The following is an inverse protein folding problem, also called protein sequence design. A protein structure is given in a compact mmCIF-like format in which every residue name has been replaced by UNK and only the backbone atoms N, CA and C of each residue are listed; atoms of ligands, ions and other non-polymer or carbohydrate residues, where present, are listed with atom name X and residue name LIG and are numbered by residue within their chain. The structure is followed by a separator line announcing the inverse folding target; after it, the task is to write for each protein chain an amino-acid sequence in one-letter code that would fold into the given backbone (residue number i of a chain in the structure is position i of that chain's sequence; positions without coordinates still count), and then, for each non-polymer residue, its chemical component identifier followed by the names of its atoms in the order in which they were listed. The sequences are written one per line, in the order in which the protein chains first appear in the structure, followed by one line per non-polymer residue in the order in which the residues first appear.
data_IF_140847469667
#
_entry.id   IF_140847469667
#
_cell.length_a   1.000
_cell.length_b   1.000
_cell.length_c   1.000
_cell.angle_alpha   90.00
_cell.angle_beta   90.00
_cell.angle_gamma   90.00
#
_symmetry.space_group_name_H-M   'P 1'
#
loop_
_entity.id
_entity.type
_entity.pdbx_description
1 polymer ?
#
# COMPACT_ATOMS: atom_id res chain seq x y z
N UNK A 1 19.81 -4.53 -13.16
CA UNK A 1 19.83 -6.12 -12.70
C UNK A 1 18.52 -6.49 -13.58
N UNK A 2 18.74 -7.72 -13.75
CA UNK A 2 17.91 -8.37 -14.82
C UNK A 2 17.89 -8.44 -16.47
N UNK A 3 16.88 -9.26 -16.90
CA UNK A 3 16.67 -9.05 -18.25
C UNK A 3 16.28 -8.15 -18.78
N UNK A 4 16.63 -7.97 -20.30
CA UNK A 4 16.76 -6.22 -20.51
C UNK A 4 16.25 -4.74 -19.59
N UNK A 5 17.01 -5.03 -18.40
CA UNK A 5 16.56 -3.87 -17.55
C UNK A 5 18.10 -2.86 -18.02
N UNK A 6 17.47 -1.75 -18.54
CA UNK A 6 18.13 -0.61 -19.28
C UNK A 6 18.10 0.69 -18.35
N UNK A 7 19.20 1.46 -18.70
CA UNK A 7 18.77 2.63 -17.99
C UNK A 7 17.96 3.62 -19.27
N UNK A 8 17.78 4.89 -19.00
CA UNK A 8 17.14 5.90 -19.86
C UNK A 8 17.72 6.19 -21.01
N UNK A 9 19.18 6.06 -20.81
CA UNK A 9 20.22 6.93 -21.91
C UNK A 9 21.30 6.15 -21.50
N UNK A 10 22.18 5.82 -23.13
CA UNK A 10 23.60 5.62 -22.86
C UNK A 10 24.41 7.05 -22.04
N UNK A 11 23.89 7.83 -21.73
CA UNK A 11 24.68 9.07 -20.69
C UNK A 11 24.03 9.25 -19.83
N UNK A 12 23.01 7.67 -19.03
CA UNK A 12 22.83 7.54 -18.09
C UNK A 12 23.59 7.89 -16.36
N UNK A 13 22.96 8.79 -15.41
CA UNK A 13 23.84 8.78 -14.71
C UNK A 13 23.00 8.68 -13.32
N UNK A 14 23.36 7.84 -12.23
CA UNK A 14 23.12 7.52 -11.02
C UNK A 14 21.95 6.95 -10.75
N UNK A 15 21.73 5.77 -12.18
CA UNK A 15 20.46 4.91 -12.18
C UNK A 15 20.85 3.83 -11.33
N UNK A 16 19.84 3.32 -10.79
CA UNK A 16 19.61 2.06 -10.90
C UNK A 16 18.23 1.56 -10.99
N UNK A 17 18.79 0.12 -11.93
CA UNK A 17 17.41 -0.51 -12.68
C UNK A 17 17.26 -1.79 -13.00
N UNK A 18 16.19 -1.94 -11.70
CA UNK A 18 16.43 -4.12 -11.09
C UNK A 18 14.57 -4.46 -11.57
N UNK A 19 15.03 -5.16 -12.53
CA UNK A 19 13.49 -6.07 -13.03
C UNK A 19 13.61 -6.77 -14.45
N UNK A 20 12.76 -6.48 -15.30
CA UNK A 20 12.77 -7.58 -16.56
C UNK A 20 11.62 -6.89 -17.67
N UNK A 21 12.82 -6.52 -18.95
CA UNK A 21 11.90 -6.07 -20.03
C UNK A 21 11.43 -4.39 -19.80
N UNK A 22 12.02 -3.50 -18.97
CA UNK A 22 12.00 -2.00 -19.26
C UNK A 22 13.02 -1.22 -18.97
N UNK A 23 13.04 0.08 -19.23
CA UNK A 23 13.92 1.24 -19.24
C UNK A 23 13.17 2.02 -17.60
N UNK A 24 15.13 2.35 -17.15
CA UNK A 24 14.55 3.17 -15.91
C UNK A 24 14.21 4.56 -16.11
N UNK A 25 13.53 5.40 -15.64
CA UNK A 25 12.51 6.44 -15.09
C UNK A 25 13.56 7.95 -15.17
N UNK A 26 14.88 7.75 -15.81
CA UNK A 26 15.71 8.91 -15.64
C UNK A 26 16.68 9.12 -14.44
N UNK A 27 17.69 10.18 -14.57
CA UNK A 27 18.73 10.05 -13.78
C UNK A 27 18.09 9.73 -12.11
N UNK A 28 19.34 9.98 -11.41
CA UNK A 28 19.24 10.12 -9.88
C UNK A 28 18.04 9.05 -9.30
N UNK A 29 17.53 8.01 -9.93
CA UNK A 29 16.18 7.44 -9.50
C UNK A 29 17.17 6.13 -9.58
N UNK A 30 16.41 5.27 -8.56
CA UNK A 30 15.86 3.55 -8.40
C UNK A 30 14.84 3.38 -8.95
N UNK A 31 14.79 2.64 -10.13
CA UNK A 31 13.40 1.88 -10.85
C UNK A 31 13.24 0.32 -10.32
N UNK A 32 12.47 -0.03 -10.21
CA UNK A 32 11.92 -1.35 -9.85
C UNK A 32 10.72 -1.99 -10.55
N UNK A 33 10.78 -3.17 -11.23
CA UNK A 33 9.62 -3.21 -12.09
C UNK A 33 9.65 -4.17 -13.46
N UNK A 34 8.88 -3.98 -14.61
CA UNK A 34 8.79 -5.05 -15.47
C UNK A 34 8.13 -4.03 -17.32
N UNK A 35 7.90 -4.50 -18.12
CA UNK A 35 7.29 -3.56 -18.90
C UNK A 35 5.99 -3.29 -18.75
N UNK A 36 4.84 -4.39 -18.26
CA UNK A 36 4.35 -4.18 -17.86
C UNK A 36 3.27 -3.18 -16.91
N UNK A 37 4.52 -2.78 -15.56
CA UNK A 37 4.34 -1.80 -14.71
C UNK A 37 6.00 -1.68 -13.60
N UNK A 38 6.43 0.05 -13.22
CA UNK A 38 7.32 -0.52 -12.23
C UNK A 38 6.84 1.00 -11.82
N UNK A 39 7.66 1.02 -10.65
CA UNK A 39 7.91 1.77 -9.75
C UNK A 39 9.29 2.81 -9.73
N UNK A 40 9.28 3.97 -9.35
CA UNK A 40 10.63 4.55 -8.84
C UNK A 40 11.16 5.40 -7.90
N UNK A 41 11.91 5.80 -6.83
CA UNK A 41 12.39 6.39 -6.11
C UNK A 41 13.39 7.50 -6.85
N UNK A 42 13.34 8.83 -6.78
CA UNK A 42 13.72 10.20 -6.99
C UNK A 42 14.27 10.27 -5.56
N UNK A 43 15.81 9.65 -5.03
CA UNK A 43 16.11 10.06 -3.89
C UNK A 43 16.84 11.35 -4.00
N UNK A 44 17.02 12.08 -4.73
CA UNK A 44 17.51 13.52 -4.55
C UNK A 44 15.82 14.50 -3.93
N UNK A 45 15.05 13.92 -4.74
CA UNK A 45 13.66 15.14 -4.24
C UNK A 45 12.69 14.36 -3.03
N UNK A 46 12.59 12.84 -2.96
CA UNK A 46 11.20 12.23 -2.46
C UNK A 46 11.81 11.01 -1.36
N UNK A 47 11.40 10.53 -0.37
CA UNK A 47 11.80 9.31 0.36
C UNK A 47 10.28 8.13 -0.25
N UNK A 48 9.72 8.29 -0.52
CA UNK A 48 8.53 7.18 -1.30
C UNK A 48 8.42 6.87 -2.85
N UNK A 49 7.65 6.22 -3.09
CA UNK A 49 7.69 5.37 -4.01
C UNK A 49 7.00 5.66 -5.05
N UNK A 50 6.94 6.33 -6.48
CA UNK A 50 6.33 6.80 -7.41
C UNK A 50 5.96 6.11 -8.37
N UNK A 51 4.29 5.96 -8.83
CA UNK A 51 4.14 5.11 -10.16
C UNK A 51 3.34 6.49 -11.03
N UNK A 52 3.37 5.56 -12.21
CA UNK A 52 2.70 6.47 -13.34
C UNK A 52 1.22 6.10 -12.86
N UNK A 53 0.67 8.01 -13.21
CA UNK A 53 -0.87 7.59 -12.46
C UNK A 53 -1.94 8.70 -13.71
N UNK A 54 -0.87 9.08 -15.02
CA UNK A 54 -1.71 9.71 -16.47
C UNK A 54 -3.35 9.54 -16.65
N UNK A 55 -4.30 9.96 -16.59
CA UNK A 55 -5.28 9.79 -17.00
C UNK A 55 -5.20 9.00 -18.47
N UNK A 56 -4.43 9.35 -19.46
CA UNK A 56 -4.34 8.40 -20.48
C UNK A 56 -3.67 6.57 -20.53
N UNK A 57 -3.52 6.89 -19.56
CA UNK A 57 -3.28 4.72 -19.16
C UNK A 57 -4.55 4.42 -18.22
N UNK A 58 -5.51 5.50 -17.83
CA UNK A 58 -6.64 4.46 -17.37
C UNK A 58 -7.88 4.32 -18.06
N UNK A 59 -8.49 3.18 -17.29
CA UNK A 59 -10.47 3.55 -18.32
C UNK A 59 -11.07 3.53 -16.71
N UNK A 60 -12.52 2.96 -17.55
CA UNK A 60 -13.33 3.03 -16.19
C UNK A 60 -13.06 4.30 -14.97
N UNK A 61 -13.30 5.32 -14.43
CA UNK A 61 -12.48 6.06 -13.60
C UNK A 61 -14.26 6.51 -13.35
N UNK A 62 -14.55 6.26 -11.85
CA UNK A 62 -15.37 6.59 -10.88
C UNK A 62 -14.87 7.03 -10.04
N UNK A 63 -15.61 7.35 -8.74
CA UNK A 63 -15.60 8.02 -7.67
C UNK A 63 -15.27 6.97 -7.03
N UNK A 64 -14.27 6.57 -6.07
CA UNK A 64 -14.13 6.23 -5.09
C UNK A 64 -15.50 6.03 -3.76
N UNK A 65 -15.64 4.37 -3.47
CA UNK A 65 -16.96 4.72 -2.65
C UNK A 65 -16.23 4.13 -1.59
N UNK A 66 -15.06 3.67 -1.35
CA UNK A 66 -14.16 4.09 0.25
C UNK A 66 -13.83 5.03 1.07
N UNK A 67 -15.11 5.57 1.87
CA UNK A 67 -14.69 6.89 2.26
C UNK A 67 -15.07 6.56 4.02
N UNK A 68 -15.52 7.95 4.12
CA UNK A 68 -16.21 7.44 6.08
C UNK A 68 -16.30 6.60 6.84
N UNK A 69 -17.13 5.70 6.42
CA UNK A 69 -18.01 5.04 6.48
C UNK A 69 -17.06 3.74 6.93
N UNK A 70 -16.10 3.10 5.76
CA UNK A 70 -14.81 2.95 6.12
C UNK A 70 -13.79 2.84 6.73
N UNK A 71 -13.21 3.71 6.50
CA UNK A 71 -12.27 4.73 8.17
C UNK A 71 -12.69 4.70 9.02
N UNK A 72 -14.16 4.52 9.53
CA UNK A 72 -14.69 4.51 10.90
C UNK A 72 -14.89 3.38 11.29
N UNK A 73 -14.64 2.31 10.24
CA UNK A 73 -14.81 0.92 11.21
C UNK A 73 -13.57 0.20 11.02
N UNK A 74 -12.38 0.76 10.84
CA UNK A 74 -10.99 0.70 10.61
C UNK A 74 -10.87 1.25 12.32
N UNK A 75 -10.00 -0.65 12.97
CA UNK A 75 -9.11 -0.14 14.73
C UNK A 75 -7.25 0.61 14.62
N UNK A 76 -6.88 1.43 14.06
CA UNK A 76 -5.89 1.38 14.67
C UNK A 76 -5.35 0.66 16.06
N UNK A 77 -4.34 0.16 15.43
CA UNK A 77 -3.96 -0.88 16.85
C UNK A 77 -2.11 -0.61 17.32
N UNK A 78 -2.03 -0.68 18.31
CA UNK A 78 -0.60 -1.12 18.53
C UNK A 78 -0.49 -2.37 18.98
N UNK A 79 0.81 -3.14 18.63
CA UNK A 79 1.37 -4.13 18.91
C UNK A 79 2.71 -4.83 18.57
N UNK A 80 3.59 -5.56 19.61
CA UNK A 80 4.81 -5.90 19.16
C UNK A 80 4.64 -7.74 18.50
N UNK A 81 5.58 -7.59 17.60
CA UNK A 81 5.54 -9.17 17.03
C UNK A 81 5.91 -10.07 17.71
N UNK A 82 5.42 -11.10 17.53
CA UNK A 82 5.41 -12.63 18.44
C UNK A 82 6.97 -12.73 18.51
N UNK A 83 7.16 -13.88 19.15
CA UNK A 83 8.60 -14.43 19.06
C UNK A 83 8.42 -15.83 18.02
N UNK A 84 9.20 -16.53 17.43
CA UNK A 84 9.01 -17.78 16.76
C UNK A 84 7.94 -18.73 17.30
N UNK A 85 8.43 -18.80 18.43
CA UNK A 85 7.91 -20.30 19.44
C UNK A 85 6.54 -19.92 19.52
N UNK A 86 6.18 -18.57 19.91
CA UNK A 86 4.68 -17.80 20.06
C UNK A 86 3.96 -18.24 18.62
N UNK A 87 4.14 -18.27 17.95
CA UNK A 87 3.18 -18.65 16.70
C UNK A 87 2.51 -19.72 16.53
N UNK A 88 1.82 -19.86 16.34
CA UNK A 88 0.69 -21.25 16.05
C UNK A 88 1.62 -22.60 14.73
N UNK A 89 1.86 -23.47 15.36
CA UNK A 89 2.97 -24.14 14.27
C UNK A 89 2.07 -24.87 13.26
N UNK A 90 0.67 -24.98 13.18
CA UNK A 90 0.36 -25.17 12.07
C UNK A 90 -0.19 -24.00 11.07
N UNK A 91 -0.22 -22.87 11.57
CA UNK A 91 0.03 -21.37 10.36
C UNK A 91 1.55 -21.46 10.10
N UNK A 92 2.45 -21.34 10.63
CA UNK A 92 3.59 -21.49 10.43
C UNK A 92 3.91 -22.96 9.34
N UNK A 93 3.19 -23.75 9.54
CA UNK A 93 3.15 -25.08 8.11
C UNK A 93 2.82 -24.11 7.08
N UNK A 94 1.85 -23.88 7.28
CA UNK A 94 0.81 -23.01 6.06
C UNK A 94 1.57 -22.12 5.43
N UNK A 95 2.54 -21.60 5.67
CA UNK A 95 3.37 -20.16 5.16
C UNK A 95 4.25 -20.72 4.64
N UNK A 96 4.91 -20.00 3.89
CA UNK A 96 6.42 -19.81 3.03
C UNK A 96 7.54 -19.41 4.08
N UNK A 97 7.05 -17.85 4.52
CA UNK A 97 8.28 -17.00 4.87
C UNK A 97 7.99 -17.15 7.20
N UNK A 98 6.99 -17.48 7.29
CA UNK A 98 7.04 -16.82 8.52
C UNK A 98 6.97 -17.91 9.49
N UNK A 99 7.71 -17.13 10.89
CA UNK A 99 8.48 -18.17 11.60
C UNK A 99 9.81 -18.40 11.01
N UNK A 100 10.28 -18.16 10.23
CA UNK A 100 11.73 -18.52 9.75
C UNK A 100 12.95 -17.83 10.03
N UNK A 101 12.39 -16.32 10.75
CA UNK A 101 13.58 -15.67 11.11
C UNK A 101 12.96 -14.87 12.14
N UNK A 102 13.48 -14.47 13.20
CA UNK A 102 13.88 -13.66 14.53
C UNK A 102 13.21 -12.11 14.22
N UNK A 103 11.81 -11.87 15.02
CA UNK A 103 11.62 -10.56 14.71
C UNK A 103 12.24 -9.64 15.87
N UNK A 104 12.22 -8.26 15.87
CA UNK A 104 12.22 -7.78 17.04
C UNK A 104 11.21 -7.55 18.11
N UNK A 105 10.71 -8.11 18.42
CA UNK A 105 9.39 -8.47 19.94
C UNK A 105 9.60 -7.56 20.70
N UNK A 106 10.31 -6.57 20.86
CA UNK A 106 10.22 -5.31 22.06
C UNK A 106 9.98 -3.74 21.02
N UNK A 107 9.92 -3.88 19.92
CA UNK A 107 9.52 -2.47 19.50
C UNK A 107 8.10 -2.28 19.16
N UNK A 108 7.17 -1.67 20.17
CA UNK A 108 6.24 -1.16 19.88
C UNK A 108 6.25 -0.52 18.31
N UNK A 109 5.11 -1.29 17.86
CA UNK A 109 4.57 -1.24 16.15
C UNK A 109 3.23 -0.56 16.47
N UNK A 110 2.93 0.78 15.49
CA UNK A 110 1.39 0.68 15.01
C UNK A 110 1.20 0.46 13.74
N UNK A 111 -0.31 0.43 13.98
CA UNK A 111 -0.82 -0.11 12.79
C UNK A 111 -2.66 -0.78 12.58
N UNK A 112 -2.51 -1.77 11.95
CA UNK A 112 -3.81 -2.38 11.41
C UNK A 112 -4.05 -4.22 11.53
N UNK A 113 -5.00 -4.66 11.61
CA UNK A 113 -4.78 -6.03 11.83
C UNK A 113 -5.97 -6.36 10.20
N UNK A 114 -5.02 -7.34 9.72
CA UNK A 114 -5.10 -7.40 8.12
C UNK A 114 -6.99 -8.11 8.39
N UNK A 115 -7.38 -8.45 9.19
CA UNK A 115 -8.53 -9.46 8.87
C UNK A 115 -9.39 -8.11 9.67
N UNK A 116 -9.08 -7.57 10.46
CA UNK A 116 -9.88 -6.42 10.84
C UNK A 116 -10.41 -5.48 9.46
N UNK A 117 -9.62 -5.24 8.72
CA UNK A 117 -9.10 -4.70 7.47
C UNK A 117 -10.57 -5.45 6.76
N UNK A 118 -10.20 -6.55 6.34
CA UNK A 118 -11.16 -7.29 5.75
C UNK A 118 -12.35 -7.27 6.25
N UNK A 119 -12.80 -7.30 6.92
CA UNK A 119 -14.16 -7.09 7.75
C UNK A 119 -14.83 -6.12 7.48
N UNK A 120 -13.89 -4.81 7.72
CA UNK A 120 -14.34 -3.36 7.59
C UNK A 120 -14.98 -3.33 5.72
N UNK A 121 -13.80 -3.41 4.46
CA UNK A 121 -14.03 -4.27 3.35
C UNK A 121 -15.78 -4.40 3.33
N UNK A 122 -15.63 -5.99 3.78
CA UNK A 122 -17.07 -6.85 4.00
C UNK A 122 -18.37 -6.08 4.28
N UNK A 123 -17.90 -5.11 5.14
CA UNK A 123 -19.14 -4.04 6.03
C UNK A 123 -19.49 -3.35 5.12
N UNK A 124 -18.83 -2.44 4.50
CA UNK A 124 -19.23 -1.80 2.98
C UNK A 124 -19.34 -1.92 1.70
N UNK A 125 -19.23 -2.92 1.72
CA UNK A 125 -19.40 -4.12 0.52
C UNK A 125 -18.55 -4.06 -0.53
N UNK A 126 -16.82 -3.93 -0.02
CA UNK A 126 -16.07 -3.71 -1.08
C UNK A 126 -15.37 -4.70 -0.99
N UNK A 127 -15.14 -5.40 -2.10
CA UNK A 127 -13.64 -6.34 -2.29
C UNK A 127 -12.79 -6.41 -3.00
N UNK A 128 -12.47 -4.81 -3.70
CA UNK A 128 -11.66 -4.23 -4.61
C UNK A 128 -10.27 -3.63 -4.08
N UNK A 129 -10.15 -3.17 -2.76
CA UNK A 129 -9.30 -2.16 -2.17
C UNK A 129 -8.27 -3.00 -1.78
N UNK A 130 -7.34 -2.65 -2.34
CA UNK A 130 -5.50 -3.10 -2.96
C UNK A 130 -4.65 -2.62 -1.37
N UNK A 131 -5.32 -2.51 -0.45
CA UNK A 131 -4.73 -2.11 0.48
C UNK A 131 -4.58 -3.06 1.47
N UNK A 132 -5.61 -4.27 1.55
CA UNK A 132 -5.24 -5.55 1.58
C UNK A 132 -5.37 -6.56 1.02
N UNK A 133 -4.46 -7.79 1.29
CA UNK A 133 -4.34 -8.46 0.47
C UNK A 133 -4.19 -10.26 0.98
N UNK A 134 -4.16 -11.54 0.53
CA UNK A 134 -4.30 -12.40 1.31
C UNK A 134 -3.06 -13.23 0.30
N UNK A 135 -1.69 -14.28 0.50
CA UNK A 135 -0.75 -14.17 -0.08
C UNK A 135 -0.60 -16.06 1.04
N UNK A 136 0.81 -16.21 0.09
CA UNK A 136 1.23 -17.25 0.95
C UNK A 136 1.71 -17.27 2.15
N UNK A 137 1.99 -15.87 3.09
CA UNK A 137 2.53 -15.96 3.91
C UNK A 137 1.36 -15.17 4.98
N UNK A 138 0.16 -15.40 4.55
CA UNK A 138 -1.69 -15.28 5.10
C UNK A 138 -1.73 -13.86 4.85
N UNK A 139 -2.30 -13.08 5.63
CA UNK A 139 -3.18 -11.85 5.10
C UNK A 139 -1.86 -10.53 5.31
N UNK A 140 -2.23 -9.65 4.44
CA UNK A 140 -1.38 -8.32 4.92
C UNK A 140 -2.08 -7.15 4.49
N UNK A 141 -1.25 -5.88 4.79
CA UNK A 141 -1.80 -4.44 4.80
C UNK A 141 -0.62 -3.71 4.08
N UNK A 142 -1.31 -2.92 3.22
CA UNK A 142 -0.84 -1.85 2.21
C UNK A 142 -0.82 -0.49 2.60
N UNK A 143 -0.03 -0.32 4.38
CA UNK A 143 -0.89 1.38 4.63
C UNK A 143 -0.73 2.31 3.64
N UNK A 144 -0.06 2.53 3.27
CA UNK A 144 -0.05 3.68 1.76
C UNK A 144 -0.95 3.56 1.13
N UNK A 145 -1.79 2.54 1.18
CA UNK A 145 -2.95 2.53 0.07
C UNK A 145 -4.39 3.36 0.99
N UNK A 146 -4.49 3.32 2.09
CA UNK A 146 -5.40 4.21 3.00
C UNK A 146 -5.12 6.15 3.03
N UNK A 147 -4.71 6.33 2.17
CA UNK A 147 -4.36 8.00 1.47
C UNK A 147 -5.90 8.40 0.92
N UNK A 148 -5.88 7.37 -0.24
CA UNK A 148 -7.05 7.72 -0.76
C UNK A 148 -8.46 7.50 -0.24
N UNK A 149 -8.91 6.42 0.48
CA UNK A 149 -10.49 6.59 1.13
C UNK A 149 -9.72 7.44 2.27
N UNK A 150 -8.98 8.29 2.87
CA UNK A 150 -8.94 8.80 3.98
C UNK A 150 -9.08 10.29 3.51
N UNK A 151 -8.73 10.82 1.99
CA UNK A 151 -9.10 11.67 1.34
C UNK A 151 -10.66 12.02 0.78
N UNK A 152 -10.87 11.32 0.62
CA UNK A 152 -12.38 10.54 0.72
C UNK A 152 -13.15 10.72 2.26
N UNK A 153 -13.06 10.24 2.98
CA UNK A 153 -13.18 10.55 4.01
C UNK A 153 -13.64 11.79 4.67
N UNK A 154 -12.50 12.72 4.12
CA UNK A 154 -12.28 14.04 4.76
C UNK A 154 -13.39 14.67 3.69
N UNK A 155 -13.33 14.34 3.00
CA UNK A 155 -13.93 15.12 1.79
C UNK A 155 -15.78 14.80 2.84
N UNK A 156 -16.22 13.59 2.72
CA UNK A 156 -17.18 13.70 3.09
C UNK A 156 -17.82 14.31 4.71
N UNK A 157 -16.68 14.25 5.30
CA UNK A 157 -17.05 14.58 6.62
C UNK A 157 -17.15 16.38 6.64
N UNK A 158 -15.97 16.59 5.73
CA UNK A 158 -16.56 18.14 5.62
C UNK A 158 -17.72 18.82 4.83
N UNK A 159 -18.38 17.87 3.97
CA UNK A 159 -19.65 18.36 3.30
C UNK A 159 -20.48 18.20 4.81
N UNK A 160 -20.66 17.27 5.81
CA UNK A 160 -21.10 16.87 6.58
C UNK A 160 -21.45 18.14 7.61
N UNK A 161 -20.00 18.32 7.76
CA UNK A 161 -20.00 19.58 8.97
C UNK A 161 -20.46 20.86 7.84
N UNK A 162 -20.55 21.26 6.91
CA UNK A 162 -20.58 22.52 6.64
C UNK A 162 -22.82 22.57 6.65
N UNK A 163 -22.83 21.48 6.25
CA UNK A 163 -24.57 21.37 6.08
C UNK A 163 -25.37 21.52 7.69
N UNK A 164 -24.20 21.05 8.31
CA UNK A 164 -24.97 21.16 9.86
C UNK A 164 -24.51 22.87 10.35
N UNK A 165 -23.54 23.20 9.70
CA UNK A 165 -23.95 24.93 9.96
C UNK A 165 -25.15 25.71 9.59
N UNK A 166 -25.38 25.24 7.96
CA UNK A 166 -26.01 25.92 7.08
C UNK A 166 -27.21 25.77 7.29
N UNK A 167 -27.88 24.72 8.54
CA UNK A 167 -29.08 24.21 9.55
C UNK A 167 -29.01 24.97 10.94
N UNK A 168 -27.87 25.70 11.08
CA UNK A 168 -27.75 26.37 12.82
C UNK A 168 -28.14 27.78 12.03
N UNK A 169 -28.04 28.62 10.74
CA UNK A 169 -28.40 29.48 10.70
C UNK A 169 -29.83 29.86 10.01
#
# INVERSE_FOLDING_TARGET
IGQNANPSANSAEHQTVIGHDFTGNGDNKVSIGSAGGYVWNSYTANNTWTQVSDERTKKNIESDALGLEFINNLRPVTFNWKHSTEIDPEFIEETVNIGRGEKDTETLIHGLIAQEVKAAMDEVGNDTFNGWEEGQDGQAVSREMFVTPLIKAVQELSAEVNKLKEEQN
#
